data_IF_880289207721
#
_entry.id   IF_880289207721
#
_cell.length_a   1.000
_cell.length_b   1.000
_cell.length_c   1.000
_cell.angle_alpha   90.00
_cell.angle_beta   90.00
_cell.angle_gamma   90.00
#
_symmetry.space_group_name_H-M   'P 1'
#
loop_
_entity.id
_entity.type
_entity.pdbx_description
1 polymer ?
#
# COMPACT_ATOMS: atom_id res chain seq x y z
N UNK A 1 7.82 71.44 -37.37
CA UNK A 1 8.72 71.02 -38.19
C UNK A 1 8.61 69.42 -36.70
N UNK A 2 8.34 68.04 -37.00
CA UNK A 2 8.72 67.17 -36.52
C UNK A 2 8.53 66.60 -35.23
N UNK A 3 7.39 65.54 -35.39
CA UNK A 3 7.31 64.18 -34.73
C UNK A 3 7.75 64.89 -32.78
N UNK A 4 6.70 64.09 -32.22
CA UNK A 4 6.42 62.53 -32.18
C UNK A 4 5.18 62.23 -30.69
N UNK A 5 4.62 61.10 -31.36
CA UNK A 5 3.69 60.41 -30.72
C UNK A 5 4.49 58.54 -30.20
N UNK A 6 4.42 58.64 -28.71
CA UNK A 6 4.11 57.16 -28.61
C UNK A 6 2.87 57.15 -27.25
N UNK A 7 1.99 56.19 -27.20
CA UNK A 7 1.81 54.95 -27.39
C UNK A 7 1.47 54.46 -25.63
N UNK A 8 -0.04 54.13 -24.98
CA UNK A 8 -0.16 53.53 -24.14
C UNK A 8 0.57 53.11 -22.61
N UNK A 9 -0.24 52.61 -21.49
CA UNK A 9 -0.01 51.37 -21.67
C UNK A 9 -1.41 51.40 -19.98
N UNK A 10 -2.19 50.27 -20.30
CA UNK A 10 -3.29 49.95 -19.49
C UNK A 10 -2.52 48.98 -18.47
N UNK A 11 -2.31 48.29 -17.54
CA UNK A 11 -2.29 47.17 -17.01
C UNK A 11 -3.07 47.68 -16.35
N UNK A 12 -4.26 46.15 -15.81
CA UNK A 12 -5.13 45.80 -15.36
C UNK A 12 -4.47 44.52 -14.95
N UNK A 13 -4.64 44.09 -13.80
CA UNK A 13 -4.40 42.51 -13.48
C UNK A 13 -3.15 42.58 -12.26
N UNK A 14 -3.12 42.33 -11.27
CA UNK A 14 -2.67 41.93 -9.88
C UNK A 14 -4.02 40.72 -8.98
N UNK A 15 -4.06 39.73 -9.07
CA UNK A 15 -5.08 38.95 -8.30
C UNK A 15 -5.00 37.35 -9.00
N UNK A 16 -3.75 37.00 -8.88
CA UNK A 16 -3.31 35.55 -9.11
C UNK A 16 -3.57 34.99 -7.38
N UNK A 17 -5.22 34.44 -7.50
CA UNK A 17 -5.23 33.47 -6.20
C UNK A 17 -4.74 31.94 -6.35
N UNK A 18 -2.95 32.19 -6.03
CA UNK A 18 -2.93 30.58 -6.28
C UNK A 18 -3.48 29.57 -4.46
N UNK A 19 -4.60 28.85 -4.86
CA UNK A 19 -5.46 28.28 -3.99
C UNK A 19 -4.62 26.98 -4.14
N UNK A 20 -3.08 26.74 -3.99
CA UNK A 20 -2.84 25.42 -3.80
C UNK A 20 -3.07 24.67 -2.59
N UNK A 21 -4.33 24.19 -2.70
CA UNK A 21 -4.43 22.82 -1.71
C UNK A 21 -3.48 22.09 -1.70
N UNK A 22 -2.01 22.14 -1.06
CA UNK A 22 -1.60 20.78 -1.70
C UNK A 22 -2.24 19.82 -0.48
N UNK A 23 -2.35 18.72 -1.25
CA UNK A 23 -2.47 17.42 -0.82
C UNK A 23 -1.30 16.96 -0.07
N UNK A 24 -1.46 16.71 1.28
CA UNK A 24 -0.93 16.30 2.29
C UNK A 24 -0.44 14.97 1.88
N UNK A 25 0.77 14.48 1.06
CA UNK A 25 1.07 13.15 1.37
C UNK A 25 1.49 12.84 2.71
N UNK A 26 0.87 12.04 3.16
CA UNK A 26 1.28 11.30 4.34
C UNK A 26 1.77 10.68 3.82
N UNK A 27 3.71 10.75 4.21
CA UNK A 27 4.79 10.03 4.05
C UNK A 27 4.18 8.96 5.05
N UNK A 28 3.85 7.81 4.57
CA UNK A 28 4.01 6.46 5.50
C UNK A 28 5.27 5.85 6.09
N UNK A 29 5.01 4.61 7.26
CA UNK A 29 6.13 4.10 7.63
C UNK A 29 7.17 3.27 6.77
N UNK A 30 8.40 3.78 6.64
CA UNK A 30 9.15 2.72 6.28
C UNK A 30 9.11 1.23 7.09
N UNK A 31 9.54 0.02 5.86
CA UNK A 31 9.81 -1.05 7.07
C UNK A 31 10.02 -1.72 7.99
N UNK A 32 11.71 -0.85 7.79
CA UNK A 32 12.31 -0.57 8.65
C UNK A 32 12.31 0.12 10.15
N UNK A 33 11.19 0.89 10.22
CA UNK A 33 10.41 1.85 11.20
C UNK A 33 8.96 0.60 11.88
N UNK A 34 8.67 0.19 10.79
CA UNK A 34 7.21 -1.22 11.31
C UNK A 34 7.83 -2.30 12.05
N UNK A 35 9.10 -2.87 11.34
CA UNK A 35 9.81 -4.07 11.84
C UNK A 35 10.22 -3.34 13.18
N UNK A 36 10.92 -1.72 13.56
CA UNK A 36 11.30 -1.65 15.07
C UNK A 36 10.52 -1.40 16.16
N UNK A 37 8.83 -1.30 15.23
CA UNK A 37 7.72 -0.94 16.09
C UNK A 37 7.26 -2.64 16.44
N UNK A 38 7.24 -3.69 15.63
CA UNK A 38 7.12 -5.00 15.90
C UNK A 38 6.28 -6.11 15.20
N UNK A 39 6.21 -5.66 14.02
CA UNK A 39 6.40 -6.54 12.47
C UNK A 39 7.10 -6.97 11.92
N UNK A 40 6.90 -8.25 12.18
CA UNK A 40 7.37 -9.09 11.58
C UNK A 40 8.35 -8.78 10.34
N UNK A 41 9.54 -8.83 10.52
CA UNK A 41 10.36 -8.37 9.00
C UNK A 41 9.98 -9.04 7.91
N UNK A 42 9.37 -10.13 7.61
CA UNK A 42 9.25 -10.73 6.62
C UNK A 42 7.64 -10.38 5.84
N UNK A 43 7.03 -9.53 6.98
CA UNK A 43 5.93 -8.96 6.53
C UNK A 43 5.81 -7.50 6.69
N UNK A 44 7.20 -6.67 6.54
CA UNK A 44 7.35 -5.44 6.83
C UNK A 44 7.30 -5.10 5.81
N UNK A 45 7.64 -5.43 4.69
CA UNK A 45 7.34 -4.71 3.30
C UNK A 45 5.53 -4.53 2.44
N UNK A 46 4.81 -5.20 3.29
CA UNK A 46 3.47 -5.51 3.04
C UNK A 46 2.78 -4.14 4.02
N UNK A 47 3.32 -3.95 5.24
CA UNK A 47 2.83 -3.00 6.29
C UNK A 47 3.13 -1.89 5.98
N UNK A 48 4.22 -1.65 5.01
CA UNK A 48 4.93 -0.57 4.16
C UNK A 48 3.84 -0.14 3.15
N UNK A 49 3.50 -1.02 2.31
CA UNK A 49 2.85 -0.84 1.01
C UNK A 49 1.55 -0.38 1.85
N UNK A 50 1.07 -0.53 2.57
CA UNK A 50 -0.16 0.06 3.03
C UNK A 50 -0.32 1.17 3.68
N UNK A 51 0.83 1.66 4.82
CA UNK A 51 0.82 2.60 5.07
C UNK A 51 1.79 3.83 4.37
N UNK A 52 1.80 3.11 3.25
CA UNK A 52 2.66 4.37 2.33
C UNK A 52 0.72 5.16 1.41
N UNK A 53 -0.05 4.16 1.81
CA UNK A 53 -1.27 4.62 1.11
C UNK A 53 -2.24 5.38 1.96
N UNK A 54 -1.47 5.38 3.12
CA UNK A 54 -2.51 5.78 4.53
C UNK A 54 -2.02 6.79 5.39
N UNK A 55 -1.42 6.68 6.17
CA UNK A 55 -0.71 7.18 6.87
C UNK A 55 0.68 7.16 7.40
N UNK A 56 1.49 7.48 8.74
CA UNK A 56 2.62 7.44 9.41
C UNK A 56 1.98 7.44 11.19
N UNK A 57 2.54 6.74 12.04
CA UNK A 57 2.43 6.75 13.17
C UNK A 57 1.79 8.06 14.22
N UNK A 58 2.41 9.12 13.30
CA UNK A 58 1.72 10.24 13.88
C UNK A 58 0.47 11.19 13.01
N UNK A 59 0.10 10.01 12.49
CA UNK A 59 -0.92 10.76 11.20
C UNK A 59 -2.54 11.08 12.19
N UNK A 60 -3.04 11.77 12.00
CA UNK A 60 -4.36 12.30 11.81
C UNK A 60 -5.09 12.65 11.09
N UNK A 61 -5.93 12.06 10.25
CA UNK A 61 -7.26 12.52 8.97
C UNK A 61 -8.27 13.11 9.95
N UNK A 62 -8.97 13.66 8.59
CA UNK A 62 -10.30 14.30 8.97
C UNK A 62 -11.36 13.83 9.29
N UNK A 63 -11.30 12.78 8.95
CA UNK A 63 -12.56 11.82 9.74
C UNK A 63 -12.03 11.14 11.29
N UNK A 64 -10.90 11.48 11.88
CA UNK A 64 -10.68 11.00 13.24
C UNK A 64 -9.70 9.54 13.21
N UNK A 65 -8.94 8.90 12.06
CA UNK A 65 -8.41 7.74 11.43
C UNK A 65 -6.86 8.30 11.98
N UNK A 66 -6.48 7.47 12.93
CA UNK A 66 -5.56 7.51 13.78
C UNK A 66 -4.43 6.78 13.27
N UNK A 67 -2.83 7.04 12.98
CA UNK A 67 -2.00 6.27 12.63
C UNK A 67 -1.26 6.06 11.51
N UNK A 68 -0.42 5.03 11.62
CA UNK A 68 0.10 4.31 10.34
C UNK A 68 -0.71 3.65 9.61
N UNK A 69 -1.86 3.18 10.09
CA UNK A 69 -2.87 2.29 9.15
C UNK A 69 -4.43 2.69 9.65
N UNK A 70 -4.67 4.21 10.12
CA UNK A 70 -5.27 4.81 9.94
C UNK A 70 -6.56 4.09 10.38
N UNK A 71 -6.70 3.95 12.12
CA UNK A 71 -7.63 3.47 12.82
C UNK A 71 -8.61 5.20 12.81
N UNK A 72 -9.71 4.45 12.31
CA UNK A 72 -10.97 5.01 12.06
C UNK A 72 -11.36 4.76 13.67
N UNK A 73 -12.65 5.51 14.27
CA UNK A 73 -13.25 5.68 15.49
C UNK A 73 -13.91 4.23 16.19
N UNK A 74 -14.44 3.61 15.40
CA UNK A 74 -15.06 2.32 15.21
C UNK A 74 -14.31 0.91 15.50
N UNK A 75 -13.26 1.20 14.57
CA UNK A 75 -11.76 0.40 14.35
C UNK A 75 -10.77 0.85 15.44
N UNK A 76 -10.43 1.74 15.49
CA UNK A 76 -9.88 2.06 17.09
C UNK A 76 -10.03 1.39 18.28
N UNK A 77 -11.43 1.87 18.91
CA UNK A 77 -12.07 1.29 19.83
C UNK A 77 -12.07 -0.46 20.14
N UNK A 78 -12.10 -1.00 18.87
CA UNK A 78 -12.05 -2.81 18.52
C UNK A 78 -10.92 -2.91 18.46
N UNK A 79 -9.76 -2.37 18.50
CA UNK A 79 -7.91 -2.92 18.61
C UNK A 79 -7.79 -1.99 19.76
N UNK A 80 -7.80 -1.09 20.61
CA UNK A 80 -7.08 -0.17 21.23
C UNK A 80 -7.68 -0.23 22.60
N UNK A 81 -7.65 -0.30 23.71
CA UNK A 81 -7.50 0.55 24.68
C UNK A 81 -7.10 1.54 25.46
N UNK A 82 -7.87 2.80 25.11
CA UNK A 82 -6.60 3.87 25.50
C UNK A 82 -7.08 5.36 24.54
N UNK A 83 -6.82 6.23 25.06
CA UNK A 83 -7.07 7.74 24.31
C UNK A 83 -6.30 7.45 22.85
N UNK A 84 -6.55 8.46 21.95
CA UNK A 84 -5.77 8.77 20.36
C UNK A 84 -4.43 9.24 20.54
N UNK A 85 -4.32 10.14 21.54
CA UNK A 85 -2.98 10.70 21.70
C UNK A 85 -1.95 9.60 22.64
N UNK A 86 -2.55 8.54 22.96
CA UNK A 86 -1.52 7.62 23.86
C UNK A 86 -1.36 6.66 22.49
N UNK A 87 -2.17 6.48 21.57
CA UNK A 87 -2.21 5.39 20.24
C UNK A 87 -0.90 6.11 19.06
N UNK A 88 -1.46 7.23 19.02
CA UNK A 88 -0.35 7.72 18.13
C UNK A 88 1.16 7.80 18.96
N UNK A 89 1.13 8.01 20.13
CA UNK A 89 2.53 8.04 20.60
C UNK A 89 3.27 6.88 21.01
N UNK A 90 2.60 5.58 20.63
CA UNK A 90 2.87 4.12 20.77
C UNK A 90 2.95 3.26 19.39
N UNK A 91 3.94 3.45 18.89
CA UNK A 91 3.91 2.81 17.81
C UNK A 91 3.75 1.27 17.53
N UNK A 92 4.40 0.55 18.75
CA UNK A 92 4.16 -0.41 18.78
C UNK A 92 2.79 -0.88 19.48
N UNK A 93 1.92 0.14 19.67
CA UNK A 93 0.57 -0.33 19.93
C UNK A 93 -0.15 -0.25 18.56
N UNK A 94 0.10 0.52 17.95
CA UNK A 94 -0.42 0.45 16.27
C UNK A 94 -0.19 -0.44 15.45
N UNK A 95 1.46 -1.26 15.17
CA UNK A 95 1.29 -2.22 15.14
C UNK A 95 0.71 -3.56 15.46
N UNK A 96 0.57 -3.64 16.63
CA UNK A 96 0.57 -4.66 17.55
C UNK A 96 -1.38 -4.75 17.24
N UNK A 97 -2.12 -3.28 17.21
CA UNK A 97 -3.57 -3.53 16.95
C UNK A 97 -4.11 -3.93 15.48
N UNK A 98 -2.74 -3.40 14.54
CA UNK A 98 -3.16 -3.76 13.07
C UNK A 98 -2.68 -4.97 12.55
N UNK A 99 -1.74 -6.13 13.58
CA UNK A 99 -1.27 -7.13 13.25
C UNK A 99 -2.71 -8.41 13.86
N UNK A 100 -3.91 -7.57 14.84
CA UNK A 100 -4.66 -8.27 15.44
C UNK A 100 -5.98 -8.17 13.87
N UNK A 101 -5.70 -6.98 13.61
CA UNK A 101 -6.88 -6.64 12.33
C UNK A 101 -6.87 -7.36 11.46
N UNK A 102 -5.50 -7.63 10.60
CA UNK A 102 -5.22 -8.11 9.66
C UNK A 102 -5.25 -9.78 9.90
N UNK A 103 -5.43 -10.27 10.85
CA UNK A 103 -5.69 -11.79 11.56
C UNK A 103 -7.22 -11.68 11.46
N UNK A 104 -7.71 -11.32 12.08
CA UNK A 104 -8.98 -10.84 12.10
C UNK A 104 -9.76 -10.82 10.61
N UNK A 105 -9.22 -9.77 9.53
CA UNK A 105 -9.56 -9.97 8.37
C UNK A 105 -9.38 -11.15 7.36
N UNK A 106 -7.88 -12.19 8.13
CA UNK A 106 -8.20 -12.88 7.57
C UNK A 106 -9.01 -14.12 7.37
N UNK A 107 -9.44 -14.43 8.47
CA UNK A 107 -10.48 -15.18 9.00
C UNK A 107 -11.35 -14.90 8.86
N UNK A 108 -11.96 -13.77 8.37
CA UNK A 108 -13.55 -13.17 7.91
C UNK A 108 -12.67 -13.65 6.37
N UNK A 109 -11.84 -13.27 6.11
CA UNK A 109 -11.60 -13.77 4.35
C UNK A 109 -12.24 -15.41 3.79
N UNK A 110 -11.57 -16.25 5.06
CA UNK A 110 -11.65 -17.45 5.07
C UNK A 110 -13.39 -17.91 4.97
N UNK A 111 -13.69 -17.33 6.03
CA UNK A 111 -15.27 -17.74 6.65
C UNK A 111 -16.15 -17.14 5.43
N UNK A 112 -15.66 -16.39 4.42
CA UNK A 112 -16.76 -16.37 3.78
C UNK A 112 -16.44 -16.32 2.24
N UNK A 113 -15.45 -17.57 2.37
CA UNK A 113 -15.07 -17.68 1.14
C UNK A 113 -14.04 -16.71 -0.08
N UNK A 114 -13.57 -15.64 0.51
CA UNK A 114 -13.03 -14.62 -0.20
C UNK A 114 -11.63 -15.01 -0.84
N UNK A 115 -11.01 -16.28 -0.30
CA UNK A 115 -9.76 -17.25 -0.51
C UNK A 115 -9.96 -17.85 -1.37
N UNK A 116 -10.89 -18.25 -2.30
CA UNK A 116 -10.99 -18.68 -3.15
C UNK A 116 -10.81 -18.43 -4.73
N UNK A 117 -10.40 -17.19 -4.98
CA UNK A 117 -10.00 -16.96 -6.01
C UNK A 117 -8.47 -16.68 -5.78
N UNK A 118 -7.55 -17.33 -4.70
CA UNK A 118 -6.29 -17.23 -4.86
C UNK A 118 -5.67 -17.70 -5.91
N UNK A 119 -4.48 -17.29 -6.53
CA UNK A 119 -4.07 -18.60 -7.93
C UNK A 119 -4.52 -17.88 -8.67
N UNK A 120 -5.81 -17.29 -8.63
CA UNK A 120 -6.28 -16.77 -10.37
C UNK A 120 -5.56 -15.64 -10.60
N UNK A 121 -5.94 -14.90 -12.09
CA UNK A 121 -5.41 -13.52 -12.51
C UNK A 121 -6.44 -12.43 -11.94
N UNK A 122 -5.82 -11.35 -11.85
CA UNK A 122 -6.13 -9.88 -11.95
C UNK A 122 -5.55 -9.20 -12.33
N UNK A 123 -6.69 -8.41 -13.38
CA UNK A 123 -6.07 -7.54 -14.14
C UNK A 123 -6.40 -5.79 -13.67
N UNK A 124 -5.81 -4.53 -13.67
CA UNK A 124 -6.61 -3.27 -13.65
C UNK A 124 -5.42 -2.71 -14.46
N UNK A 125 -5.94 -1.36 -14.98
CA UNK A 125 -4.90 -0.33 -15.36
C UNK A 125 -3.69 -0.76 -16.55
N UNK A 126 -3.89 -2.11 -17.09
CA UNK A 126 -3.29 -2.52 -18.37
C UNK A 126 -1.97 -3.71 -17.89
N UNK A 127 -1.86 -4.12 -16.49
CA UNK A 127 -1.33 -4.70 -15.74
C UNK A 127 -2.10 -5.79 -15.01
N UNK A 128 -1.50 -6.73 -15.19
CA UNK A 128 -1.92 -8.54 -14.12
C UNK A 128 -1.08 -8.55 -13.33
N UNK A 129 -1.83 -9.09 -12.20
CA UNK A 129 -1.07 -10.28 -11.21
C UNK A 129 -1.87 -11.61 -10.77
N UNK A 130 -1.15 -12.41 -10.53
CA UNK A 130 -1.88 -13.86 -9.48
C UNK A 130 -2.21 -13.33 -8.45
N UNK A 131 -3.62 -13.53 -7.98
CA UNK A 131 -3.87 -13.28 -6.76
C UNK A 131 -3.12 -14.48 -5.69
N UNK A 132 -2.67 -13.82 -4.66
CA UNK A 132 -2.27 -14.47 -3.47
C UNK A 132 -2.75 -13.60 -2.05
N UNK A 133 -2.12 -14.53 -0.99
CA UNK A 133 -3.24 -13.95 0.39
C UNK A 133 -2.83 -12.29 0.55
N UNK A 134 -1.53 -12.12 0.26
CA UNK A 134 -1.48 -10.47 0.53
C UNK A 134 -2.36 -9.99 -0.33
N UNK A 135 -2.88 -10.17 -1.80
CA UNK A 135 -3.85 -9.17 -2.78
C UNK A 135 -4.88 -9.52 -1.68
N UNK A 136 -5.50 -10.60 -1.38
CA UNK A 136 -6.66 -10.84 -0.44
C UNK A 136 -6.62 -9.79 0.65
N UNK A 137 -5.74 -9.72 1.49
CA UNK A 137 -5.88 -9.08 2.79
C UNK A 137 -5.73 -6.91 2.20
N UNK A 138 -5.05 -6.87 1.10
CA UNK A 138 -5.15 -5.18 0.45
C UNK A 138 -6.12 -4.93 0.24
N UNK A 139 -6.74 -5.97 -0.39
CA UNK A 139 -8.59 -5.80 -0.61
C UNK A 139 -8.94 -6.04 0.34
N UNK A 140 -9.41 -6.41 1.54
CA UNK A 140 -9.44 -5.91 3.07
C UNK A 140 -9.42 -5.02 3.61
N UNK A 141 -8.64 -4.04 3.54
CA UNK A 141 -8.79 -2.66 4.18
C UNK A 141 -9.79 -1.91 3.69
N UNK A 142 -10.48 -2.68 3.05
CA UNK A 142 -12.41 -1.92 3.50
C UNK A 142 -13.23 -3.13 4.00
N UNK A 143 -12.80 -4.02 4.83
CA UNK A 143 -13.50 -4.62 5.33
C UNK A 143 -13.74 -6.25 4.24
N UNK A 144 -13.29 -7.51 5.30
CA UNK A 144 -13.46 -8.97 4.28
C UNK A 144 -14.57 -9.58 4.82
N UNK A 145 -16.01 -8.38 4.78
CA UNK A 145 -17.37 -8.73 5.23
C UNK A 145 -18.06 -9.43 3.83
N UNK A 146 -18.55 -10.63 4.25
CA UNK A 146 -19.52 -11.19 2.82
C UNK A 146 -20.23 -10.65 2.17
N UNK A 147 -20.50 -9.27 2.25
CA UNK A 147 -21.12 -8.16 1.02
C UNK A 147 -20.42 -6.88 1.04
N UNK A 148 -19.38 -7.31 1.22
CA UNK A 148 -18.47 -6.04 0.60
C UNK A 148 -17.62 -6.62 -0.45
N UNK A 149 -16.86 -5.13 -0.70
CA UNK A 149 -16.20 -4.80 -2.18
C UNK A 149 -15.85 -6.16 -2.90
N UNK A 150 -14.81 -6.90 -2.04
CA UNK A 150 -13.71 -8.16 -2.25
C UNK A 150 -15.16 -9.10 -2.74
N UNK A 151 -16.00 -9.58 -1.64
CA UNK A 151 -17.19 -10.43 -1.67
C UNK A 151 -18.40 -10.69 -3.61
N UNK A 152 -18.14 -9.14 -3.47
CA UNK A 152 -18.84 -8.77 -4.71
C UNK A 152 -18.20 -9.26 -5.90
N UNK A 153 -16.82 -8.89 -5.58
CA UNK A 153 -16.15 -8.99 -7.04
C UNK A 153 -15.80 -11.17 -7.24
N UNK A 154 -15.60 -11.74 -5.94
CA UNK A 154 -15.61 -13.05 -6.17
C UNK A 154 -16.25 -13.51 -6.06
N UNK A 155 -17.91 -12.69 -6.59
CA UNK A 155 -19.00 -13.23 -6.89
C UNK A 155 -19.03 -12.97 -8.73
N UNK A 156 -18.61 -11.99 -8.98
CA UNK A 156 -19.00 -11.47 -10.35
C UNK A 156 -17.51 -12.14 -11.20
N UNK A 157 -16.23 -11.49 -10.37
CA UNK A 157 -15.01 -11.63 -11.61
C UNK A 157 -15.42 -9.87 -12.26
N UNK A 158 -15.96 -8.82 -11.58
CA UNK A 158 -16.12 -7.72 -12.69
C UNK A 158 -15.51 -6.99 -12.17
N UNK A 159 -14.71 -6.58 -12.58
CA UNK A 159 -13.75 -5.19 -12.04
C UNK A 159 -14.51 -4.17 -12.16
N UNK A 160 -15.22 -4.03 -13.21
CA UNK A 160 -16.24 -2.43 -13.90
C UNK A 160 -17.21 -2.10 -13.00
N UNK A 161 -17.67 -3.48 -11.95
CA UNK A 161 -19.08 -2.95 -11.09
C UNK A 161 -19.08 -2.33 -10.13
N UNK A 162 -20.42 -1.69 -10.36
CA UNK A 162 -20.56 -0.49 -9.28
C UNK A 162 -20.11 -1.01 -7.66
N UNK A 163 -20.35 -1.78 -7.35
CA UNK A 163 -20.56 -2.53 -6.09
C UNK A 163 -18.68 -3.14 -5.28
N UNK A 164 -18.35 -3.13 -6.69
CA UNK A 164 -16.72 -3.50 -6.24
C UNK A 164 -15.56 -2.36 -5.82
N UNK A 165 -16.63 -0.67 -6.16
CA UNK A 165 -15.54 0.45 -6.78
C UNK A 165 -15.76 0.86 -5.07
N UNK A 166 -14.39 1.64 -4.18
CA UNK A 166 -14.90 2.42 -2.72
C UNK A 166 -15.37 3.86 -3.67
N UNK A 167 -15.54 4.77 -2.02
CA UNK A 167 -15.88 5.77 -2.35
C UNK A 167 -15.41 6.74 -3.35
N UNK A 168 -14.33 6.63 -4.04
CA UNK A 168 -13.19 7.14 -4.74
C UNK A 168 -13.49 7.21 -6.40
N UNK A 169 -14.42 5.90 -6.45
CA UNK A 169 -14.43 4.97 -7.60
C UNK A 169 -13.54 4.23 -7.59
N UNK A 170 -12.39 4.48 -7.24
CA UNK A 170 -11.41 2.38 -7.14
C UNK A 170 -11.92 1.62 -6.86
N UNK A 171 -11.29 0.24 -8.51
CA UNK A 171 -11.79 -1.12 -8.10
C UNK A 171 -11.22 -1.65 -7.16
N UNK A 172 -11.85 -2.90 -6.44
CA UNK A 172 -11.16 -3.73 -5.29
C UNK A 172 -9.92 -4.40 -6.53
N UNK A 173 -10.51 -4.41 -7.89
CA UNK A 173 -9.12 -5.00 -8.08
C UNK A 173 -7.81 -4.33 -8.79
N UNK A 174 -8.03 -3.08 -8.83
CA UNK A 174 -7.01 -2.33 -8.50
C UNK A 174 -5.56 -2.92 -6.80
N UNK A 175 -6.57 -2.62 -5.61
CA UNK A 175 -6.03 -3.16 -4.29
C UNK A 175 -5.42 -4.43 -4.48
N UNK A 176 -6.18 -5.87 -5.34
CA UNK A 176 -5.71 -6.85 -5.74
C UNK A 176 -4.35 -7.01 -6.57
N UNK A 177 -4.37 -5.98 -7.33
CA UNK A 177 -3.27 -6.21 -8.33
C UNK A 177 -2.07 -5.54 -7.36
N UNK A 178 -2.50 -4.39 -6.79
CA UNK A 178 -1.44 -3.33 -6.35
C UNK A 178 -0.82 -4.41 -4.96
N UNK A 179 -1.75 -5.25 -4.33
CA UNK A 179 -1.29 -5.88 -2.91
C UNK A 179 -0.99 -7.42 -3.10
N UNK A 180 -0.64 -7.98 -4.55
CA UNK A 180 0.28 -9.18 -4.40
C UNK A 180 1.21 -9.64 -4.94
N UNK A 181 2.16 -10.32 -4.27
CA UNK A 181 3.72 -10.45 -4.03
C UNK A 181 4.38 -10.45 -3.10
N UNK A 182 3.78 -9.66 -1.62
CA UNK A 182 4.15 -9.74 -0.29
C UNK A 182 3.89 -11.27 0.68
N UNK A 183 5.17 -11.43 1.35
CA UNK A 183 5.11 -12.45 2.47
C UNK A 183 3.88 -11.79 3.62
N UNK A 184 3.16 -12.51 3.69
CA UNK A 184 2.04 -12.44 5.07
C UNK A 184 1.68 -13.06 5.75
N UNK A 185 2.58 -14.24 6.17
CA UNK A 185 2.35 -15.48 6.91
C UNK A 185 2.77 -15.43 8.39
N UNK A 186 3.01 -14.13 9.09
CA UNK A 186 2.67 -13.66 10.02
C UNK A 186 1.32 -13.23 10.28
N UNK A 187 0.60 -13.22 9.63
CA UNK A 187 -0.89 -12.48 9.41
C UNK A 187 -1.58 -13.53 9.35
N UNK A 188 -1.44 -14.48 7.92
CA UNK A 188 -2.31 -15.67 7.45
C UNK A 188 -2.08 -17.12 8.18
N UNK A 189 -0.60 -17.21 9.11
CA UNK A 189 -0.54 -18.81 9.20
C UNK A 189 -0.32 -19.54 8.11
N UNK A 190 0.05 -18.65 7.03
CA UNK A 190 0.28 -19.37 5.74
C UNK A 190 1.62 -19.17 4.98
N UNK A 191 2.34 -19.37 4.29
CA UNK A 191 3.02 -18.71 3.24
C UNK A 191 2.16 -18.61 2.19
N UNK A 192 3.04 -17.64 1.24
CA UNK A 192 2.25 -17.24 -0.42
C UNK A 192 2.40 -18.13 -1.04
N UNK A 193 1.54 -19.03 -1.65
CA UNK A 193 1.76 -20.14 -2.42
C UNK A 193 2.87 -19.33 -4.30
N UNK A 194 2.30 -17.43 -4.05
CA UNK A 194 2.93 -16.91 -5.30
C UNK A 194 4.79 -16.58 -4.76
N UNK A 195 5.00 -16.78 -4.05
CA UNK A 195 6.40 -16.29 -3.20
C UNK A 195 7.11 -17.56 -3.49
N UNK A 196 7.37 -18.65 -4.36
CA UNK A 196 7.86 -19.11 -5.65
C UNK A 196 8.79 -18.72 -6.48
N UNK A 197 9.48 -17.37 -5.93
CA UNK A 197 10.67 -17.33 -7.03
C UNK A 197 11.69 -17.69 -5.46
N UNK A 198 12.00 -18.79 -5.22
CA UNK A 198 13.10 -18.76 -4.40
C UNK A 198 14.53 -18.46 -5.15
N UNK A 199 15.16 -17.49 -5.17
CA UNK A 199 16.73 -17.52 -5.66
C UNK A 199 17.14 -18.93 -5.40
N UNK A 200 17.63 -19.56 -6.55
CA UNK A 200 18.22 -20.85 -7.07
C UNK A 200 19.38 -20.38 -7.03
N UNK A 201 20.22 -19.59 -6.96
CA UNK A 201 21.14 -18.68 -7.40
C UNK A 201 21.77 -17.62 -6.81
N UNK A 202 22.99 -17.06 -6.80
CA UNK A 202 23.26 -15.52 -6.87
C UNK A 202 23.09 -14.85 -7.82
N UNK A 203 22.25 -13.88 -7.73
CA UNK A 203 22.07 -13.02 -8.88
C UNK A 203 20.82 -12.80 -8.99
N UNK A 204 19.45 -13.83 -8.63
CA UNK A 204 18.06 -13.63 -8.89
C UNK A 204 17.23 -13.29 -7.90
N UNK A 205 16.85 -11.86 -8.15
CA UNK A 205 15.42 -11.17 -7.89
C UNK A 205 14.55 -10.71 -8.31
N UNK A 206 13.64 -10.71 -8.32
CA UNK A 206 12.55 -10.01 -8.97
C UNK A 206 12.92 -8.28 -8.53
N UNK A 207 13.85 -7.16 -9.29
CA UNK A 207 13.67 -6.41 -9.35
C UNK A 207 12.60 -5.08 -9.73
N UNK A 208 11.81 -5.39 -8.87
CA UNK A 208 10.91 -3.77 -9.26
C UNK A 208 11.88 -2.41 -9.42
N UNK A 209 12.74 -2.33 -8.79
CA UNK A 209 13.50 -1.06 -9.14
C UNK A 209 15.32 -1.53 -9.79
N UNK A 210 15.32 -2.35 -10.41
CA UNK A 210 16.86 -2.50 -11.18
C UNK A 210 17.91 -2.78 -10.70
N UNK A 211 17.82 -3.18 -9.20
CA UNK A 211 18.61 -2.88 -8.33
C UNK A 211 18.76 -4.66 -7.48
N UNK A 212 19.70 -6.07 -7.33
CA UNK A 212 19.49 -6.91 -6.79
C UNK A 212 19.92 -6.56 -5.21
N UNK A 213 18.53 -6.98 -4.32
CA UNK A 213 18.99 -6.93 -2.99
C UNK A 213 20.06 -7.36 -2.54
N UNK A 214 20.79 -8.56 -2.78
CA UNK A 214 21.94 -8.87 -2.34
C UNK A 214 23.27 -8.76 -3.51
N UNK A 215 24.09 -7.65 -4.24
CA UNK A 215 24.84 -8.29 -4.73
C UNK A 215 25.87 -8.88 -4.39
N UNK A 216 26.61 -9.87 -5.34
CA UNK A 216 27.47 -10.79 -4.81
C UNK A 216 28.96 -9.64 -4.47
N UNK A 217 29.65 -10.16 -3.75
CA UNK A 217 30.70 -9.93 -3.26
C UNK A 217 31.64 -9.62 -4.45
N UNK A 218 32.48 -8.39 -4.84
CA UNK A 218 33.57 -8.14 -6.10
C UNK A 218 34.40 -9.51 -6.30
N UNK A 219 34.51 -10.48 -5.17
CA UNK A 219 36.00 -11.22 -5.04
C UNK A 219 34.94 -12.94 -5.76
N UNK A 220 33.77 -12.94 -6.02
CA UNK A 220 32.63 -13.76 -6.30
C UNK A 220 32.00 -13.27 -7.90
N UNK A 221 32.74 -12.59 -8.25
CA UNK A 221 32.05 -12.12 -9.86
C UNK A 221 33.13 -12.65 -10.61
N UNK A 222 32.11 -13.55 -11.16
CA UNK A 222 32.82 -13.92 -12.62
C UNK A 222 33.93 -13.14 -13.67
N UNK A 223 33.07 -11.91 -13.84
CA UNK A 223 33.38 -10.71 -14.62
C UNK A 223 33.38 -9.58 -14.41
N UNK A 224 34.81 -8.87 -14.25
CA UNK A 224 35.17 -7.70 -14.04
C UNK A 224 34.97 -6.82 -15.15
N UNK A 225 34.09 -5.95 -15.17
CA UNK A 225 34.13 -4.96 -16.24
C UNK A 225 34.80 -3.61 -16.19
N UNK A 226 35.71 -3.12 -17.10
CA UNK A 226 36.62 -2.23 -16.82
C UNK A 226 36.20 -1.19 -16.76
N UNK A 227 36.55 -0.01 -16.20
CA UNK A 227 35.65 1.46 -16.73
C UNK A 227 35.78 1.93 -18.11
N UNK A 228 36.47 1.60 -19.02
CA UNK A 228 36.31 1.44 -20.42
C UNK A 228 35.35 0.47 -21.14
N UNK A 229 34.75 -0.57 -20.56
CA UNK A 229 34.22 -1.39 -21.56
C UNK A 229 32.33 -1.55 -21.64
N UNK A 230 32.04 -0.31 -21.66
CA UNK A 230 30.52 0.06 -22.17
C UNK A 230 30.56 0.72 -23.61
#
# INVERSE_FOLDING_TARGET
MMLSRPLRQSLVDAGLFLCLSAAVAFAGESAANLTSAGIPSNCADFASKVSASEGNFGTTNQFGCLGAFQFCPGTFEQYYSGSAQSFLNNPSAQTAAWTQYEQNEWSKAQSNGLTSIVGQQVCSGGKCATIDQSAILMACQFGCGGKGKLANYVASGDCNARNVKDGNGVSVCTYLLRGAGYDVSCFTGQQSNVCVQMPTGPGDFPTSTGIASNPPSASTASIIVGPTEI
#
